data_IF_476156756406
#
_entry.id   IF_476156756406
#
_cell.length_a   1.000
_cell.length_b   1.000
_cell.length_c   1.000
_cell.angle_alpha   90.00
_cell.angle_beta   90.00
_cell.angle_gamma   90.00
#
_symmetry.space_group_name_H-M   'P 1'
#
loop_
_entity.id
_entity.type
_entity.pdbx_description
1 polymer ?
#
# COMPACT_ATOMS: atom_id res chain seq x y z
N UNK A 1 13.90 71.52 -4.67
CA UNK A 1 13.86 69.93 -5.76
C UNK A 1 13.79 69.27 -4.47
N UNK A 2 11.87 69.23 -4.06
CA UNK A 2 11.83 68.49 -2.89
C UNK A 2 11.01 67.40 -3.95
N UNK A 3 11.82 65.86 -3.93
CA UNK A 3 10.93 64.83 -4.07
C UNK A 3 9.68 63.93 -3.31
N UNK A 4 8.45 64.39 -4.05
CA UNK A 4 7.50 63.97 -3.13
C UNK A 4 6.86 62.79 -3.52
N UNK A 5 7.28 61.90 -2.26
CA UNK A 5 6.89 60.62 -2.73
C UNK A 5 5.80 60.02 -2.39
N UNK A 6 4.83 60.92 -3.23
CA UNK A 6 3.32 59.68 -2.56
C UNK A 6 3.04 59.03 -2.61
N UNK A 7 3.33 58.16 -1.61
CA UNK A 7 2.86 56.56 -0.48
C UNK A 7 0.83 56.97 -1.25
N UNK A 8 0.77 56.12 -2.64
CA UNK A 8 -0.74 56.04 -2.91
C UNK A 8 -0.85 54.43 -1.91
N UNK A 9 -1.49 54.70 -1.22
CA UNK A 9 -1.80 53.93 0.41
C UNK A 9 -2.96 52.76 -1.03
N UNK A 10 -2.10 51.73 -0.80
CA UNK A 10 -3.02 50.84 -2.20
C UNK A 10 -4.06 50.13 -0.99
N UNK A 11 -4.90 49.75 -0.93
CA UNK A 11 -6.11 49.14 -0.60
C UNK A 11 -6.20 47.83 -1.36
N UNK A 12 -5.31 47.01 -1.14
CA UNK A 12 -4.52 45.82 -1.64
C UNK A 12 -5.30 44.63 -0.46
N UNK A 13 -6.37 44.51 -0.72
CA UNK A 13 -6.81 43.31 -0.03
C UNK A 13 -6.84 42.62 1.36
N UNK A 14 -7.64 42.90 1.94
CA UNK A 14 -8.39 42.11 3.28
C UNK A 14 -9.04 40.71 3.11
N UNK A 15 -8.13 40.05 1.64
CA UNK A 15 -8.56 38.76 1.50
C UNK A 15 -7.35 38.27 2.08
N UNK A 16 -6.75 37.69 3.84
CA UNK A 16 -5.74 37.17 4.20
C UNK A 16 -5.58 36.18 3.74
N UNK A 17 -4.96 35.45 3.20
CA UNK A 17 -5.27 33.72 2.64
C UNK A 17 -5.91 32.80 4.11
N UNK A 18 -5.48 32.76 5.45
CA UNK A 18 -6.31 32.68 6.12
C UNK A 18 -8.06 32.26 6.42
N UNK A 19 -8.28 33.71 5.70
CA UNK A 19 -10.14 33.59 5.59
C UNK A 19 -10.37 32.65 4.29
N UNK A 20 -9.78 32.20 3.53
CA UNK A 20 -10.01 31.45 2.15
C UNK A 20 -10.15 29.89 2.89
N UNK A 21 -8.95 30.15 3.48
CA UNK A 21 -8.38 28.18 4.50
C UNK A 21 -9.86 28.06 5.42
N UNK A 22 -10.20 28.93 5.78
CA UNK A 22 -11.29 29.11 6.91
C UNK A 22 -12.76 28.63 6.21
N UNK A 23 -12.84 29.09 4.93
CA UNK A 23 -14.21 29.41 4.57
C UNK A 23 -14.05 27.78 3.29
N UNK A 24 -13.04 27.24 3.17
CA UNK A 24 -12.89 25.87 2.30
C UNK A 24 -12.85 25.21 3.11
N UNK A 25 -13.16 25.04 4.67
CA UNK A 25 -12.73 23.68 5.20
C UNK A 25 -14.54 23.99 5.93
N UNK A 26 -15.13 25.18 5.98
CA UNK A 26 -16.65 24.79 6.34
C UNK A 26 -17.74 24.41 5.09
N UNK A 27 -16.72 25.16 3.81
CA UNK A 27 -17.70 24.59 2.26
C UNK A 27 -17.19 23.03 1.86
N UNK A 28 -16.23 22.57 2.20
CA UNK A 28 -15.77 21.43 2.24
C UNK A 28 -15.96 20.13 3.47
N UNK A 29 -16.93 20.30 4.30
CA UNK A 29 -17.14 19.53 5.36
C UNK A 29 -17.88 18.16 4.84
N UNK A 30 -18.62 18.46 4.44
CA UNK A 30 -19.67 17.34 3.15
C UNK A 30 -18.44 15.95 2.30
N UNK A 31 -17.62 17.03 1.94
CA UNK A 31 -16.90 15.95 1.06
C UNK A 31 -15.77 15.58 1.66
N UNK A 32 -15.08 16.28 2.57
CA UNK A 32 -14.61 15.37 3.80
C UNK A 32 -15.06 14.19 4.04
N UNK A 33 -16.51 14.24 4.72
CA UNK A 33 -17.14 13.10 5.23
C UNK A 33 -17.04 12.17 4.13
N UNK A 34 -17.76 12.09 3.35
CA UNK A 34 -17.54 11.33 2.20
C UNK A 34 -16.16 10.32 1.70
N UNK A 35 -15.34 11.49 1.68
CA UNK A 35 -13.75 10.90 1.56
C UNK A 35 -13.13 10.38 2.65
N UNK A 36 -13.62 10.32 4.07
CA UNK A 36 -13.67 9.75 4.97
C UNK A 36 -14.33 8.33 4.90
N UNK A 37 -14.94 7.76 4.05
CA UNK A 37 -16.23 6.74 4.05
C UNK A 37 -15.18 5.91 3.20
N UNK A 38 -14.99 6.59 2.13
CA UNK A 38 -14.70 5.74 0.69
C UNK A 38 -12.52 5.47 1.04
N UNK A 39 -11.96 6.69 1.92
CA UNK A 39 -10.75 5.80 2.42
C UNK A 39 -10.62 4.54 3.11
N UNK A 40 -11.83 4.67 3.95
CA UNK A 40 -11.91 3.42 5.50
C UNK A 40 -12.55 2.34 4.32
N UNK A 41 -13.59 2.50 3.19
CA UNK A 41 -13.91 1.09 2.19
C UNK A 41 -12.42 0.90 1.51
N UNK A 42 -11.66 1.87 0.83
CA UNK A 42 -10.27 1.80 0.16
C UNK A 42 -9.71 0.86 0.75
N UNK A 43 -9.14 1.41 2.19
CA UNK A 43 -8.25 -0.13 2.66
C UNK A 43 -8.86 -1.21 3.26
N UNK A 44 -10.22 -0.98 3.43
CA UNK A 44 -10.67 -2.91 3.89
C UNK A 44 -10.49 -3.41 2.76
N UNK A 45 -10.54 -2.64 1.14
CA UNK A 45 -10.15 -3.91 -0.16
C UNK A 45 -8.65 -3.84 -0.10
N UNK A 46 -7.81 -3.23 0.24
CA UNK A 46 -5.97 -3.09 0.03
C UNK A 46 -5.96 -4.33 1.03
N UNK A 47 -6.73 -4.42 2.77
CA UNK A 47 -6.68 -5.51 3.50
C UNK A 47 -6.67 -6.72 2.88
N UNK A 48 -7.98 -7.19 2.25
CA UNK A 48 -8.74 -8.30 1.67
C UNK A 48 -7.57 -8.42 0.83
N UNK A 49 -7.16 -7.80 -0.05
CA UNK A 49 -6.46 -7.82 -1.61
C UNK A 49 -4.87 -8.53 -1.56
N UNK A 50 -4.24 -7.58 -0.42
CA UNK A 50 -2.75 -7.64 0.01
C UNK A 50 -2.35 -8.86 -0.05
N UNK A 51 -1.42 -9.32 -0.64
CA UNK A 51 -0.51 -10.42 -0.81
C UNK A 51 0.62 -10.73 0.81
N UNK A 52 0.35 -11.33 1.16
CA UNK A 52 1.10 -11.83 2.76
C UNK A 52 2.48 -11.27 2.30
N UNK A 53 3.35 -11.01 3.67
CA UNK A 53 4.52 -10.51 3.23
C UNK A 53 5.73 -11.49 3.48
N UNK A 54 5.09 -12.74 3.74
CA UNK A 54 5.58 -13.94 4.54
C UNK A 54 6.43 -15.21 3.46
N UNK A 55 5.42 -14.84 2.26
CA UNK A 55 5.00 -15.36 0.43
C UNK A 55 6.33 -14.91 -0.08
N UNK A 56 6.76 -13.68 0.17
CA UNK A 56 7.92 -13.35 -0.62
C UNK A 56 9.67 -13.86 0.07
N UNK A 57 10.52 -14.11 -0.43
CA UNK A 57 11.76 -14.44 0.44
C UNK A 57 12.78 -13.10 0.82
N UNK A 58 13.37 -13.27 1.83
CA UNK A 58 14.16 -12.51 2.23
C UNK A 58 14.82 -11.29 1.72
N UNK A 59 14.93 -11.20 0.50
CA UNK A 59 15.69 -10.49 -0.67
C UNK A 59 14.93 -9.83 -1.31
N UNK A 60 13.61 -10.15 -1.55
CA UNK A 60 12.72 -9.44 -2.44
C UNK A 60 12.06 -8.07 -1.84
N UNK A 61 12.90 -6.99 -1.85
CA UNK A 61 12.21 -5.21 -1.49
C UNK A 61 10.45 -5.23 -1.99
N UNK A 62 9.75 -5.61 -0.81
CA UNK A 62 8.21 -5.69 -0.83
C UNK A 62 7.82 -4.30 -1.48
N UNK A 63 7.24 -4.11 -2.49
CA UNK A 63 7.75 -2.54 -2.91
C UNK A 63 6.57 -1.38 -2.54
N UNK A 64 4.84 -2.47 -2.08
CA UNK A 64 4.07 -1.36 -1.77
C UNK A 64 3.41 -2.23 -1.15
N UNK A 65 3.10 -3.19 0.21
CA UNK A 65 2.23 -3.18 0.98
C UNK A 65 1.30 -2.84 1.26
N UNK A 66 1.08 -1.46 1.36
CA UNK A 66 -0.08 -1.04 2.22
C UNK A 66 -0.98 0.45 1.09
N UNK A 67 -0.59 0.42 -0.20
CA UNK A 67 -1.12 1.02 -1.64
C UNK A 67 -0.04 2.28 -1.59
N UNK A 68 1.11 2.96 -0.96
CA UNK A 68 0.96 4.09 -0.78
C UNK A 68 1.47 4.72 -1.81
N UNK A 69 1.91 3.87 -3.30
CA UNK A 69 1.65 4.63 -4.79
C UNK A 69 0.23 4.60 -5.21
N UNK A 70 -0.95 4.33 -4.68
CA UNK A 70 -2.11 4.00 -5.04
C UNK A 70 -2.45 5.27 -5.27
N UNK A 71 -2.30 5.86 -6.29
CA UNK A 71 -3.03 7.76 -6.79
C UNK A 71 -4.26 7.30 -7.59
N UNK A 72 -4.48 6.52 -7.99
CA UNK A 72 -5.84 6.56 -9.07
C UNK A 72 -5.96 5.12 -9.17
N UNK A 73 -7.18 5.40 -9.94
CA UNK A 73 -7.73 3.75 -10.10
C UNK A 73 -7.16 2.70 -11.22
N UNK A 74 -6.83 3.57 -12.26
CA UNK A 74 -5.68 2.46 -13.00
C UNK A 74 -4.51 2.19 -12.32
N UNK A 75 -4.07 2.76 -11.36
CA UNK A 75 -2.87 2.32 -10.75
C UNK A 75 -3.02 1.13 -9.42
N UNK A 76 -4.45 1.14 -9.34
CA UNK A 76 -5.42 0.35 -8.09
C UNK A 76 -5.36 -1.11 -8.86
N UNK A 77 -5.57 -1.19 -10.23
CA UNK A 77 -6.03 -1.70 -10.86
C UNK A 77 -4.61 -2.32 -11.27
N UNK A 78 -3.63 -2.11 -11.91
CA UNK A 78 -2.61 -2.77 -12.30
C UNK A 78 -1.77 -3.38 -10.31
N UNK A 79 -1.81 -2.47 -9.40
CA UNK A 79 -1.57 -3.32 -8.19
C UNK A 79 -2.34 -4.35 -7.45
N UNK A 80 -3.66 -4.53 -7.89
CA UNK A 80 -4.33 -6.29 -7.54
C UNK A 80 -3.94 -7.07 -8.68
N UNK A 81 -3.11 -6.98 -10.27
CA UNK A 81 -2.73 -7.54 -10.40
C UNK A 81 -1.18 -8.28 -10.29
N UNK A 82 -0.87 -6.93 -9.63
CA UNK A 82 0.44 -7.22 -9.21
C UNK A 82 0.35 -8.31 -7.48
N UNK A 83 -0.20 -8.06 -7.01
CA UNK A 83 -0.61 -8.85 -5.23
C UNK A 83 -0.81 -10.39 -5.95
N UNK A 84 -1.84 -10.64 -7.04
CA UNK A 84 -2.12 -11.47 -7.61
C UNK A 84 -1.07 -12.76 -8.26
N UNK A 85 -0.28 -11.82 -8.89
CA UNK A 85 1.38 -12.63 -9.15
C UNK A 85 1.89 -13.28 -8.13
N UNK A 86 2.19 -12.32 -7.05
CA UNK A 86 3.08 -12.80 -5.70
C UNK A 86 2.09 -13.83 -4.87
N UNK A 87 0.68 -13.98 -4.99
CA UNK A 87 -0.19 -14.89 -4.15
C UNK A 87 0.24 -16.05 -4.77
N UNK A 88 0.44 -16.16 -6.06
CA UNK A 88 0.84 -17.25 -6.90
C UNK A 88 1.57 -17.54 -6.86
N UNK A 89 2.75 -16.97 -7.24
CA UNK A 89 4.20 -17.44 -6.95
C UNK A 89 4.55 -17.69 -5.24
N UNK A 90 4.19 -17.74 -4.32
CA UNK A 90 4.12 -17.42 -3.12
C UNK A 90 3.49 -19.17 -2.97
N UNK A 91 2.35 -19.88 -3.64
CA UNK A 91 2.02 -20.47 -3.42
C UNK A 91 2.39 -22.16 -4.22
N UNK A 92 2.96 -21.76 -5.45
CA UNK A 92 4.00 -22.20 -5.85
C UNK A 92 5.36 -22.90 -5.22
N UNK A 93 5.86 -21.80 -4.56
CA UNK A 93 6.97 -21.98 -3.42
C UNK A 93 6.75 -23.06 -2.43
N UNK A 94 5.42 -22.43 -2.03
CA UNK A 94 4.94 -23.79 -0.24
C UNK A 94 5.28 -24.95 -0.75
N UNK A 95 4.68 -25.09 -2.09
CA UNK A 95 3.96 -26.22 -2.52
C UNK A 95 5.46 -26.84 -2.82
N UNK A 96 6.14 -26.58 -3.31
CA UNK A 96 7.79 -26.58 -3.62
C UNK A 96 8.36 -27.43 -2.96
N UNK A 97 8.46 -27.04 -1.43
CA UNK A 97 9.17 -26.62 -0.14
C UNK A 97 8.15 -28.02 0.81
N UNK A 98 6.70 -28.24 0.37
CA UNK A 98 6.40 -29.56 0.49
C UNK A 98 6.55 -31.10 0.35
N UNK A 99 6.31 -30.97 -1.03
CA UNK A 99 7.64 -31.65 -2.04
C UNK A 99 8.46 -32.77 -1.66
N UNK A 100 9.43 -31.45 -1.36
CA UNK A 100 11.44 -31.82 -0.90
C UNK A 100 11.08 -32.14 0.79
N UNK A 101 9.93 -31.69 1.52
CA UNK A 101 9.73 -32.23 2.78
C UNK A 101 9.86 -33.69 2.52
N UNK A 102 8.47 -33.77 1.86
CA UNK A 102 7.80 -35.56 1.46
C UNK A 102 9.33 -36.44 1.73
N UNK A 103 10.24 -35.78 0.59
CA UNK A 103 11.03 -36.42 -0.22
C UNK A 103 12.12 -37.21 0.91
N UNK A 104 12.36 -36.38 1.51
CA UNK A 104 13.80 -36.12 2.89
C UNK A 104 13.14 -36.86 4.28
N UNK A 105 11.66 -36.80 4.55
CA UNK A 105 10.97 -37.55 5.38
C UNK A 105 11.10 -39.54 4.84
N UNK A 106 10.28 -39.59 3.30
CA UNK A 106 10.79 -41.19 2.92
C UNK A 106 11.85 -41.35 2.48
N UNK A 107 13.32 -40.65 2.87
CA UNK A 107 14.90 -40.75 3.09
C UNK A 107 15.14 -41.17 4.45
N UNK A 108 14.41 -40.58 5.44
CA UNK A 108 14.73 -40.87 6.44
C UNK A 108 13.92 -41.93 7.33
N UNK A 109 12.63 -42.08 6.64
CA UNK A 109 12.51 -43.83 6.81
C UNK A 109 13.02 -44.51 6.57
N UNK A 110 13.18 -45.25 4.99
CA UNK A 110 14.19 -45.82 4.42
C UNK A 110 15.42 -45.97 5.49
N UNK A 111 16.26 -44.66 5.94
CA UNK A 111 17.51 -44.90 6.64
C UNK A 111 16.91 -46.03 7.56
N UNK A 112 16.09 -45.52 8.80
CA UNK A 112 15.83 -46.05 10.05
C UNK A 112 15.09 -47.40 9.56
N UNK A 113 14.37 -47.96 8.61
CA UNK A 113 14.00 -49.25 8.19
C UNK A 113 15.21 -50.16 7.90
N UNK A 114 16.62 -49.84 7.37
CA UNK A 114 17.85 -50.32 6.88
C UNK A 114 18.40 -50.48 7.87
N UNK A 115 18.47 -49.70 9.39
CA UNK A 115 18.95 -49.52 10.25
C UNK A 115 18.14 -50.84 11.23
N UNK A 116 17.12 -50.84 11.72
CA UNK A 116 16.71 -51.90 12.65
C UNK A 116 16.72 -53.38 11.59
N UNK A 117 16.80 -53.60 10.43
CA UNK A 117 16.73 -54.88 9.73
C UNK A 117 18.46 -55.20 9.83
N UNK A 118 19.52 -54.58 10.10
CA UNK A 118 20.93 -54.76 10.36
C UNK A 118 20.79 -55.29 12.00
#
# INVERSE_FOLDING_TARGET
MGWSRLHSVRPAAMITPATLEGMWRVATRSLTRKMDVLDKEFYKRILKYRADASLTGPGNQMYDYYGEKVTSFEAYRVWLRKQRKIKEKGQIKLFAQDLSNLDIAKATQAASETSAKA
#
